data_IF_915458775192
#
_entry.id   IF_915458775192
#
_cell.length_a   1.000
_cell.length_b   1.000
_cell.length_c   1.000
_cell.angle_alpha   90.00
_cell.angle_beta   90.00
_cell.angle_gamma   90.00
#
_symmetry.space_group_name_H-M   'P 1'
#
loop_
_entity.id
_entity.type
_entity.pdbx_description
1 polymer ?
#
# COMPACT_ATOMS: atom_id res chain seq x y z
N UNK A 1 8.70 -9.95 1.84
CA UNK A 1 7.14 -9.73 1.92
C UNK A 1 6.49 -10.89 1.02
N UNK A 2 5.75 -12.13 1.31
CA UNK A 2 5.36 -12.76 1.10
C UNK A 2 3.87 -12.75 0.15
N UNK A 3 3.99 -13.43 -0.90
CA UNK A 3 2.63 -13.72 -1.32
C UNK A 3 1.24 -13.37 -0.78
N UNK A 4 1.12 -14.34 0.11
CA UNK A 4 0.11 -14.41 0.94
C UNK A 4 0.17 -13.35 1.43
N UNK A 5 0.69 -12.49 2.32
CA UNK A 5 0.87 -10.99 2.81
C UNK A 5 0.06 -9.87 2.01
N UNK A 6 0.99 -9.65 0.66
CA UNK A 6 0.53 -8.91 -0.25
C UNK A 6 -0.90 -9.31 -0.40
N UNK A 7 -1.75 -10.49 -0.73
CA UNK A 7 -2.85 -10.79 -0.99
C UNK A 7 -3.63 -10.07 0.16
N UNK A 8 -3.77 -10.38 1.66
CA UNK A 8 -4.22 -9.93 2.57
C UNK A 8 -3.93 -8.59 2.75
N UNK A 9 -3.21 -7.68 2.50
CA UNK A 9 -3.33 -6.26 2.46
C UNK A 9 -4.01 -6.02 1.63
N UNK A 10 -4.01 -6.43 0.22
CA UNK A 10 -4.74 -5.81 -0.67
C UNK A 10 -6.17 -6.07 -0.39
N UNK A 11 -6.34 -7.38 -0.39
CA UNK A 11 -7.83 -7.46 0.47
C UNK A 11 -8.81 -6.36 1.62
N UNK A 12 -7.39 -6.28 2.70
CA UNK A 12 -7.50 -5.24 3.73
C UNK A 12 -7.99 -3.74 3.39
N UNK A 13 -7.52 -3.17 2.52
CA UNK A 13 -7.33 -1.80 1.95
C UNK A 13 -8.47 -1.58 0.87
N UNK A 14 -8.50 -2.91 -0.26
CA UNK A 14 -9.70 -2.83 -0.26
C UNK A 14 -11.14 -2.82 0.64
N UNK A 15 -11.51 -3.46 1.25
CA UNK A 15 -12.67 -3.25 2.17
C UNK A 15 -13.07 -2.27 3.20
N UNK A 16 -11.12 -1.80 3.36
CA UNK A 16 -11.19 -0.48 4.55
C UNK A 16 -11.50 0.71 3.46
N UNK A 17 -11.24 1.06 2.38
CA UNK A 17 -11.27 2.10 1.50
C UNK A 17 -12.36 1.85 0.82
N UNK A 18 -13.33 0.62 0.70
CA UNK A 18 -14.39 0.17 -0.53
C UNK A 18 -13.91 0.42 -1.77
N UNK A 19 -12.78 0.15 -1.87
CA UNK A 19 -12.50 0.39 -3.50
C UNK A 19 -11.86 -0.73 -4.25
N UNK A 20 -12.61 -1.22 -4.89
CA UNK A 20 -12.08 -2.90 -5.42
C UNK A 20 -11.06 -2.36 -6.27
N UNK A 21 -10.57 -1.13 -6.90
CA UNK A 21 -9.35 -0.66 -7.87
C UNK A 21 -8.12 -0.76 -7.04
N UNK A 22 -7.70 -1.03 -5.96
CA UNK A 22 -6.94 -0.50 -5.27
C UNK A 22 -5.69 -1.95 -5.47
N UNK A 23 -4.48 -1.90 -5.44
CA UNK A 23 -3.70 -2.75 -6.01
C UNK A 23 -2.56 -2.88 -5.21
N UNK A 24 -1.76 -3.73 -4.11
CA UNK A 24 -0.54 -3.78 -3.30
C UNK A 24 0.24 -5.02 -4.39
N UNK A 25 1.17 -3.96 -4.80
CA UNK A 25 2.48 -4.80 -5.86
C UNK A 25 3.70 -4.91 -4.86
N UNK A 26 4.08 -6.07 -4.84
CA UNK A 26 5.90 -6.35 -3.95
C UNK A 26 6.54 -5.34 -4.90
N UNK A 27 7.33 -4.62 -3.99
CA UNK A 27 8.82 -4.43 -4.75
C UNK A 27 9.90 -5.82 -5.06
N UNK A 28 10.17 -5.70 -6.13
CA UNK A 28 11.23 -6.97 -6.56
C UNK A 28 12.88 -7.28 -5.90
N UNK A 29 13.06 -5.71 -5.27
CA UNK A 29 14.05 -5.60 -4.45
C UNK A 29 14.42 -5.16 -2.95
N UNK A 30 12.84 -5.38 -1.95
CA UNK A 30 13.03 -4.82 -1.21
C UNK A 30 11.49 -5.94 -0.54
N UNK A 31 12.20 -6.69 0.67
CA UNK A 31 11.43 -7.47 1.21
C UNK A 31 10.22 -6.99 2.24
N UNK A 32 10.68 -5.95 2.49
CA UNK A 32 10.44 -4.57 3.48
C UNK A 32 8.85 -3.79 3.65
N UNK A 33 8.82 -4.20 1.87
CA UNK A 33 7.79 -2.88 1.43
C UNK A 33 7.01 -3.53 0.16
N UNK A 34 6.04 -2.25 -0.11
CA UNK A 34 5.00 -2.93 -0.92
C UNK A 34 4.77 -1.83 -1.76
N UNK A 35 4.38 -1.76 -2.54
CA UNK A 35 3.76 0.24 -3.64
C UNK A 35 2.03 0.02 -3.26
N UNK A 36 1.73 0.73 -3.30
CA UNK A 36 -0.10 0.85 -3.42
C UNK A 36 -0.53 1.58 -4.63
N UNK A 37 -1.52 1.29 -5.33
CA UNK A 37 -1.81 2.06 -6.55
C UNK A 37 -3.51 1.47 -6.43
N UNK A 38 -4.19 3.03 -7.24
CA UNK A 38 -5.36 2.75 -8.16
C UNK A 38 -5.16 3.11 -9.34
N UNK A 39 -5.93 1.61 -9.97
CA UNK A 39 -5.58 1.40 -10.90
C UNK A 39 -4.31 1.75 -11.63
N UNK A 40 -3.76 2.57 -12.06
CA UNK A 40 -2.00 3.13 -12.90
C UNK A 40 -1.39 4.01 -11.87
N UNK A 41 -2.08 4.75 -10.87
CA UNK A 41 -1.73 6.04 -10.10
C UNK A 41 -1.29 5.03 -8.40
N UNK A 42 0.30 5.52 -8.16
CA UNK A 42 0.64 5.34 -7.48
C UNK A 42 0.31 6.25 -6.20
N UNK A 43 -0.46 6.09 -4.76
CA UNK A 43 -1.03 6.03 -3.85
C UNK A 43 -0.13 5.90 -2.88
N UNK A 44 0.97 5.82 -2.43
CA UNK A 44 1.66 5.34 -1.51
C UNK A 44 2.23 4.07 -1.19
N UNK A 45 2.49 4.06 -0.15
CA UNK A 45 4.02 3.12 0.25
C UNK A 45 3.85 2.08 1.49
N UNK A 46 3.42 0.86 1.59
CA UNK A 46 3.49 -0.39 2.49
C UNK A 46 4.75 -0.40 2.98
N UNK A 47 5.30 -0.17 4.46
CA UNK A 47 6.43 -0.87 5.06
C UNK A 47 5.92 -1.99 5.81
N UNK A 48 6.51 -3.19 5.89
CA UNK A 48 6.56 -4.11 7.21
C UNK A 48 7.16 -3.82 8.60
N UNK A 49 6.50 -3.67 10.01
CA UNK A 49 7.68 -3.61 10.63
C UNK A 49 7.53 -4.99 11.42
N UNK A 50 8.54 -5.78 11.65
CA UNK A 50 8.55 -7.11 12.44
C UNK A 50 9.71 -6.70 13.76
N UNK A 51 9.11 -5.71 14.92
CA UNK A 51 10.07 -5.70 15.83
C UNK A 51 9.43 -6.80 16.66
N UNK A 52 9.74 -7.57 18.31
CA UNK A 52 9.41 -8.05 18.94
C UNK A 52 8.19 -9.68 18.48
N UNK A 53 8.46 -9.75 17.44
CA UNK A 53 7.33 -11.02 17.40
C UNK A 53 5.65 -9.96 17.29
N UNK A 54 5.72 -8.81 16.67
CA UNK A 54 4.19 -8.28 16.75
C UNK A 54 4.24 -7.59 15.57
N UNK A 55 4.54 -8.26 14.24
CA UNK A 55 4.11 -7.96 13.17
C UNK A 55 3.42 -7.10 12.65
N UNK A 56 3.75 -6.14 12.29
CA UNK A 56 2.32 -4.87 12.22
C UNK A 56 2.73 -4.51 10.70
N UNK A 57 2.01 -3.43 10.01
CA UNK A 57 1.75 -2.35 8.87
C UNK A 57 1.78 -0.95 8.43
N UNK A 58 2.68 -0.46 8.17
CA UNK A 58 2.83 1.19 8.01
C UNK A 58 2.50 1.73 6.59
N UNK A 59 1.20 2.04 6.27
CA UNK A 59 0.67 2.61 4.86
C UNK A 59 1.29 4.18 5.16
N UNK A 60 1.90 4.47 3.95
CA UNK A 60 2.20 5.99 4.21
C UNK A 60 1.98 6.09 2.53
N UNK A 61 0.86 7.03 2.36
CA UNK A 61 0.52 7.92 1.62
C UNK A 61 1.38 9.36 1.76
N UNK A 62 2.00 10.10 0.40
CA UNK A 62 2.23 11.34 0.48
C UNK A 62 0.81 12.08 -0.41
N UNK A 63 0.44 12.95 0.03
CA UNK A 63 -0.16 13.85 -0.93
C UNK A 63 0.45 15.33 -1.61
N UNK A 64 0.76 15.36 -2.29
CA UNK A 64 1.63 16.42 -3.14
C UNK A 64 0.58 17.85 -3.42
N UNK A 65 1.00 18.88 -3.35
CA UNK A 65 0.22 20.11 -3.97
C UNK A 65 0.06 19.93 -5.24
N UNK A 66 0.34 19.45 -6.16
CA UNK A 66 0.07 19.00 -7.48
C UNK A 66 -0.92 17.76 -7.50
N UNK A 67 -1.15 17.30 -6.70
CA UNK A 67 -2.32 16.02 -6.80
C UNK A 67 -3.82 16.59 -6.54
N UNK A 68 -3.27 18.08 -5.29
CA UNK A 68 -4.93 18.96 -5.16
C UNK A 68 -4.88 19.73 -6.09
N UNK A 69 -4.16 20.26 -7.17
CA UNK A 69 -4.46 20.93 -8.05
C UNK A 69 -5.73 20.42 -9.71
N UNK A 70 -5.74 19.45 -9.35
CA UNK A 70 -6.85 18.77 -10.25
C UNK A 70 -8.44 18.10 -9.26
N UNK A 71 -8.23 18.94 -8.12
CA UNK A 71 -9.61 18.41 -7.02
C UNK A 71 -10.65 19.99 -6.81
N UNK A 72 -10.52 20.75 -7.73
CA UNK A 72 -10.96 21.78 -8.28
C UNK A 72 -11.99 21.91 -8.98
#
# INVERSE_FOLDING_TARGET
MDVQEVRKLDAYLKRVFGNPKIRVVPRPKKEDSAEVYIGEEFIGVLFVDDEDDDRSYQFQMAILEDDLADAE
#
